data_IF_591487099371
#
_entry.id   IF_591487099371
#
_cell.length_a   1.000
_cell.length_b   1.000
_cell.length_c   1.000
_cell.angle_alpha   90.00
_cell.angle_beta   90.00
_cell.angle_gamma   90.00
#
_symmetry.space_group_name_H-M   'P 1'
#
loop_
_entity.id
_entity.type
_entity.pdbx_description
1 polymer ?
#
# COMPACT_ATOMS: atom_id res chain seq x y z
N UNK A 1 -5.32 18.60 -14.45
CA UNK A 1 -5.24 16.85 -14.93
C UNK A 1 -6.34 16.37 -14.58
N UNK A 2 -7.20 16.02 -15.27
CA UNK A 2 -8.12 15.27 -14.27
C UNK A 2 -7.73 13.53 -13.82
N UNK A 3 -8.35 13.56 -12.03
CA UNK A 3 -8.07 12.27 -11.29
C UNK A 3 -8.01 11.34 -12.27
N UNK A 4 -8.74 10.38 -12.94
CA UNK A 4 -8.93 9.33 -14.02
C UNK A 4 -7.90 9.43 -15.09
N UNK A 5 -7.47 9.94 -15.79
CA UNK A 5 -6.55 9.76 -16.55
C UNK A 5 -5.28 10.08 -16.06
N UNK A 6 -4.76 10.52 -15.09
CA UNK A 6 -3.62 10.89 -13.98
C UNK A 6 -3.51 9.44 -13.52
N UNK A 7 -4.94 8.85 -12.80
CA UNK A 7 -4.44 7.30 -12.44
C UNK A 7 -4.00 6.32 -13.89
N UNK A 8 -4.87 5.89 -14.54
CA UNK A 8 -4.54 5.39 -15.84
C UNK A 8 -2.99 5.70 -16.17
N UNK A 9 -2.63 6.79 -16.40
CA UNK A 9 -1.31 6.59 -16.63
C UNK A 9 -0.31 5.97 -15.66
N UNK A 10 -0.23 5.95 -14.04
CA UNK A 10 0.26 5.86 -13.61
C UNK A 10 0.09 4.19 -13.38
N UNK A 11 -0.97 3.52 -13.81
CA UNK A 11 -1.20 2.19 -14.10
C UNK A 11 -0.59 1.67 -15.22
N UNK A 12 -0.30 2.49 -16.25
CA UNK A 12 -0.09 1.84 -17.36
C UNK A 12 1.95 1.60 -17.12
N UNK A 13 2.26 2.47 -15.98
CA UNK A 13 3.55 2.36 -15.80
C UNK A 13 3.81 1.25 -15.16
N UNK A 14 3.37 1.12 -14.21
CA UNK A 14 3.01 0.22 -13.17
C UNK A 14 2.92 -1.40 -13.34
N UNK A 15 1.73 -1.54 -14.52
CA UNK A 15 2.05 -3.03 -15.07
C UNK A 15 2.97 -3.08 -16.20
N UNK A 16 3.08 -1.75 -17.35
CA UNK A 16 4.35 -1.94 -18.08
C UNK A 16 5.59 -2.29 -17.51
N UNK A 17 6.05 -2.00 -16.44
CA UNK A 17 7.06 -1.99 -15.82
C UNK A 17 6.93 -3.99 -14.92
N UNK A 18 6.25 -4.17 -14.70
CA UNK A 18 5.82 -5.53 -14.31
C UNK A 18 5.60 -6.70 -15.51
N UNK A 19 5.53 -6.14 -16.67
CA UNK A 19 5.78 -7.08 -17.96
C UNK A 19 7.22 -6.75 -18.40
N UNK A 20 8.25 -5.66 -18.11
CA UNK A 20 9.05 -5.31 -18.22
C UNK A 20 10.15 -6.40 -17.15
N UNK A 21 9.81 -6.44 -16.35
CA UNK A 21 10.30 -7.27 -15.24
C UNK A 21 10.36 -8.93 -15.17
N UNK A 22 9.42 -9.35 -15.94
CA UNK A 22 9.05 -10.85 -16.63
C UNK A 22 9.55 -10.82 -17.81
N UNK A 23 9.64 -10.20 -18.65
CA UNK A 23 10.68 -10.67 -20.13
C UNK A 23 12.08 -9.99 -20.07
N UNK A 24 12.31 -9.48 -18.90
CA UNK A 24 13.66 -9.65 -18.38
C UNK A 24 14.31 -9.86 -17.24
N UNK A 25 13.90 -11.30 -16.93
CA UNK A 25 14.12 -12.29 -15.84
C UNK A 25 14.42 -11.92 -14.66
N UNK A 26 13.86 -10.54 -13.96
CA UNK A 26 14.43 -9.54 -12.71
C UNK A 26 14.54 -10.46 -11.37
N UNK A 27 13.22 -11.76 -11.53
CA UNK A 27 13.06 -12.09 -10.64
C UNK A 27 13.74 -13.39 -10.09
N UNK A 28 14.81 -13.54 -11.28
CA UNK A 28 16.11 -14.34 -11.18
C UNK A 28 17.60 -13.92 -10.81
N UNK A 29 17.83 -12.14 -10.88
CA UNK A 29 18.37 -11.37 -10.79
C UNK A 29 18.51 -11.05 -9.01
N UNK A 30 17.34 -10.66 -8.70
CA UNK A 30 17.16 -10.78 -7.63
C UNK A 30 17.50 -11.00 -6.16
N UNK A 31 18.16 -10.52 -5.22
CA UNK A 31 19.13 -11.24 -4.22
C UNK A 31 18.31 -11.73 -3.37
N UNK A 32 18.40 -13.51 -3.08
CA UNK A 32 17.45 -13.98 -2.47
C UNK A 32 16.83 -13.66 -1.34
N UNK A 33 17.87 -13.01 -0.36
CA UNK A 33 17.63 -12.94 0.86
C UNK A 33 16.18 -11.41 1.02
N UNK A 34 16.30 -10.61 -0.17
CA UNK A 34 15.48 -9.78 -0.57
C UNK A 34 14.08 -9.67 -1.13
N UNK A 35 13.93 -11.35 -1.92
CA UNK A 35 12.85 -12.11 -2.10
C UNK A 35 12.23 -12.57 -0.62
N UNK A 36 13.00 -12.98 0.03
CA UNK A 36 12.55 -13.58 1.20
C UNK A 36 11.99 -12.59 2.54
N UNK A 37 12.58 -11.02 2.24
CA UNK A 37 11.94 -9.94 2.88
C UNK A 37 10.21 -9.84 2.40
N UNK A 38 10.34 -9.71 0.91
CA UNK A 38 8.92 -9.32 0.28
C UNK A 38 8.26 -10.68 0.34
N UNK A 39 8.37 -11.67 0.52
CA UNK A 39 7.33 -12.86 1.45
C UNK A 39 6.48 -12.16 2.41
N UNK A 40 7.18 -11.41 3.28
CA UNK A 40 6.81 -11.05 4.58
C UNK A 40 5.51 -9.46 4.26
N UNK A 41 6.76 -8.86 3.38
CA UNK A 41 6.15 -7.51 3.19
C UNK A 41 4.66 -7.74 2.49
N UNK A 42 4.96 -8.28 0.92
CA UNK A 42 3.88 -8.45 0.25
C UNK A 42 2.82 -9.01 0.99
N UNK A 43 2.96 -9.81 1.90
CA UNK A 43 1.56 -10.64 2.44
C UNK A 43 1.09 -9.78 3.63
N UNK A 44 1.33 -8.55 4.01
CA UNK A 44 0.76 -7.58 4.96
C UNK A 44 0.78 -6.81 4.57
N UNK A 45 1.22 -5.87 3.62
CA UNK A 45 1.14 -4.53 3.30
C UNK A 45 -0.37 -4.16 2.52
N UNK A 46 -0.87 -5.33 1.70
CA UNK A 46 -2.58 -4.99 1.06
C UNK A 46 -3.91 -4.85 2.58
N UNK A 47 -3.13 -5.09 3.53
CA UNK A 47 -4.38 -4.83 4.86
C UNK A 47 -4.67 -4.01 5.55
N UNK A 48 -3.59 -2.95 5.96
CA UNK A 48 -3.68 -2.03 6.26
C UNK A 48 -4.17 -0.86 5.13
N UNK A 49 -4.20 -0.52 3.30
CA UNK A 49 -5.12 -0.55 2.31
C UNK A 49 -6.22 -0.78 2.57
N UNK A 50 -6.65 -1.70 2.75
CA UNK A 50 -8.07 -2.39 2.90
C UNK A 50 -8.64 -1.57 3.95
N UNK A 51 -8.28 -1.25 5.00
CA UNK A 51 -8.60 -1.23 6.20
C UNK A 51 -9.10 0.31 6.12
N UNK A 52 -8.08 1.67 5.39
CA UNK A 52 -8.25 2.80 5.20
C UNK A 52 -9.32 2.66 4.25
N UNK A 53 -9.55 1.88 3.43
CA UNK A 53 -10.84 2.31 1.92
C UNK A 53 -12.21 1.92 2.99
N UNK A 54 -11.63 0.56 3.65
CA UNK A 54 -13.14 0.50 5.10
C UNK A 54 -13.37 1.92 5.87
N UNK A 55 -12.49 2.30 6.56
CA UNK A 55 -12.64 3.72 7.43
C UNK A 55 -13.01 4.74 6.47
N UNK A 56 -12.75 5.25 5.22
CA UNK A 56 -12.95 6.20 4.30
C UNK A 56 -14.72 6.68 4.05
N UNK A 57 -15.65 5.58 4.14
CA UNK A 57 -16.95 5.92 4.24
C UNK A 57 -17.57 6.44 5.47
N UNK A 58 -17.07 6.06 6.51
CA UNK A 58 -17.30 7.07 7.88
C UNK A 58 -17.12 8.10 8.04
N UNK A 59 -15.57 8.47 7.83
CA UNK A 59 -14.80 9.91 7.84
C UNK A 59 -15.62 10.77 6.95
N UNK A 60 -16.01 10.28 5.26
CA UNK A 60 -16.70 10.78 4.67
C UNK A 60 -18.61 11.42 5.11
N UNK A 61 -19.04 10.74 6.03
CA UNK A 61 -19.90 10.45 6.63
C UNK A 61 -20.08 11.96 6.71
N UNK A 62 -19.06 12.29 7.84
CA UNK A 62 -18.96 13.41 8.80
C UNK A 62 -18.35 14.46 8.75
N UNK A 63 -17.85 14.80 7.86
CA UNK A 63 -17.34 15.79 6.92
C UNK A 63 -17.91 16.78 6.03
N UNK A 64 -18.49 18.24 7.11
CA UNK A 64 -19.31 18.71 6.54
C UNK A 64 -18.87 19.70 5.10
N UNK A 65 -17.61 19.61 5.38
CA UNK A 65 -17.30 20.03 3.26
C UNK A 65 -17.03 19.78 2.71
N UNK A 66 -17.92 19.71 1.46
CA UNK A 66 -17.76 19.19 -0.18
C UNK A 66 -16.79 19.25 -0.44
N UNK A 67 -15.68 19.60 -0.33
CA UNK A 67 -14.58 19.91 -1.41
C UNK A 67 -13.35 18.30 -0.13
N UNK A 68 -13.14 18.07 0.70
CA UNK A 68 -12.86 17.65 1.72
C UNK A 68 -13.90 16.42 1.49
N UNK A 69 -15.49 16.01 1.31
CA UNK A 69 -15.68 14.74 0.97
C UNK A 69 -15.12 14.45 -0.41
N UNK A 70 -15.34 15.09 -1.34
CA UNK A 70 -14.68 15.05 -2.49
C UNK A 70 -13.27 14.23 -2.14
N UNK A 71 -12.31 14.76 -1.22
CA UNK A 71 -10.78 14.17 -1.12
C UNK A 71 -11.13 12.83 -0.43
N UNK A 72 -11.77 12.84 0.32
CA UNK A 72 -11.96 11.89 1.09
C UNK A 72 -12.31 10.38 0.21
N UNK A 73 -13.34 10.91 -0.69
CA UNK A 73 -14.03 9.42 -1.82
C UNK A 73 -13.03 9.18 -2.88
N UNK A 74 -12.21 10.14 -3.28
CA UNK A 74 -10.85 9.95 -4.14
C UNK A 74 -10.06 9.20 -3.47
N UNK A 75 -9.98 9.25 -2.34
CA UNK A 75 -8.77 8.65 -0.68
C UNK A 75 -9.26 7.26 -0.76
N UNK A 76 -10.17 6.83 -0.86
CA UNK A 76 -11.07 5.51 -0.89
C UNK A 76 -10.56 4.87 -1.94
N UNK A 77 -10.89 5.50 -2.79
CA UNK A 77 -10.47 4.96 -4.62
C UNK A 77 -9.70 4.81 -4.86
N UNK A 78 -8.49 5.08 -4.55
CA UNK A 78 -6.54 5.26 -4.29
C UNK A 78 -6.51 3.83 -3.39
N UNK A 79 -6.75 3.89 -2.20
CA UNK A 79 -6.51 2.74 -0.85
C UNK A 79 -7.13 1.02 -1.59
N UNK A 80 -8.29 1.27 -2.31
CA UNK A 80 -8.81 0.16 -3.24
C UNK A 80 -7.66 -0.15 -4.08
N UNK A 81 -6.96 0.87 -4.98
CA UNK A 81 -6.07 1.17 -6.23
C UNK A 81 -5.48 0.24 -5.71
N UNK A 82 -4.45 1.29 -4.41
CA UNK A 82 -3.04 0.07 -3.94
C UNK A 82 -3.38 -1.15 -3.07
N UNK A 83 -4.26 -1.38 -2.92
CA UNK A 83 -4.45 -2.76 -2.65
C UNK A 83 -4.40 -3.40 -3.34
N UNK A 84 -5.32 -3.16 -4.79
CA UNK A 84 -5.14 -4.34 -5.69
C UNK A 84 -3.99 -4.31 -6.52
N UNK A 85 -3.04 -3.22 -6.60
CA UNK A 85 -1.90 -3.40 -7.34
C UNK A 85 -0.95 -4.13 -6.38
N UNK A 86 -0.96 -3.90 -4.91
CA UNK A 86 0.33 -4.56 -3.95
C UNK A 86 -0.40 -6.38 -4.34
N UNK A 87 -1.20 -6.55 -4.35
CA UNK A 87 -1.79 -8.13 -4.32
C UNK A 87 -1.69 -8.84 -5.76
N UNK A 88 -1.59 -7.62 -7.03
CA UNK A 88 -0.73 -8.24 -8.00
C UNK A 88 0.51 -8.16 -8.07
N UNK A 89 1.13 -7.10 -7.69
CA UNK A 89 2.33 -7.78 -7.58
C UNK A 89 2.63 -8.83 -6.42
N UNK A 90 2.37 -8.85 -5.58
CA UNK A 90 2.24 -10.33 -4.78
C UNK A 90 2.25 -11.76 -6.10
N UNK A 91 1.19 -11.45 -6.24
CA UNK A 91 0.94 -12.41 -7.13
C UNK A 91 2.27 -12.51 -8.24
N UNK A 92 2.67 -11.53 -8.63
CA UNK A 92 3.78 -11.42 -9.76
C UNK A 92 4.64 -12.19 -9.06
N UNK A 93 5.01 -11.75 -7.58
CA UNK A 93 6.46 -12.94 -7.00
C UNK A 93 6.10 -14.26 -7.15
N UNK A 94 4.86 -14.17 -6.86
CA UNK A 94 4.60 -15.52 -6.25
C UNK A 94 4.68 -16.87 -7.46
N UNK A 95 4.48 -16.07 -8.53
CA UNK A 95 4.47 -16.86 -10.04
C UNK A 95 5.64 -17.36 -10.29
N UNK A 96 6.67 -16.46 -9.98
CA UNK A 96 7.95 -16.19 -10.72
C UNK A 96 9.54 -16.11 -9.96
N UNK A 97 9.14 -16.85 -8.58
CA UNK A 97 9.88 -17.09 -7.26
C UNK A 97 10.11 -18.72 -7.25
N UNK A 98 11.24 -18.89 -7.14
CA UNK A 98 11.23 -20.61 -6.72
C UNK A 98 10.30 -21.04 -5.71
N UNK A 99 10.32 -20.38 -4.85
CA UNK A 99 9.82 -20.93 -3.46
C UNK A 99 8.19 -19.85 -3.32
N UNK A 100 7.10 -20.45 -4.05
CA UNK A 100 6.26 -19.42 -3.40
C UNK A 100 5.25 -19.89 -2.30
N UNK A 101 5.94 -21.04 -1.85
CA UNK A 101 5.16 -21.15 -0.44
C UNK A 101 5.43 -20.70 0.67
N UNK A 102 6.47 -19.57 0.79
CA UNK A 102 6.59 -18.98 2.19
C UNK A 102 5.65 -17.78 2.43
N UNK A 103 4.79 -17.29 1.18
CA UNK A 103 3.97 -15.95 1.10
C UNK A 103 3.08 -16.59 2.04
N UNK A 104 2.28 -17.78 2.39
CA UNK A 104 0.93 -17.75 3.22
C UNK A 104 1.61 -17.80 4.49
N UNK A 105 2.23 -18.43 4.97
CA UNK A 105 3.27 -18.59 5.97
C UNK A 105 3.50 -17.56 6.52
N UNK A 106 4.17 -16.75 6.25
CA UNK A 106 4.44 -15.57 6.43
C UNK A 106 3.09 -14.85 7.00
N UNK A 107 2.14 -14.64 6.44
CA UNK A 107 1.15 -14.00 6.70
C UNK A 107 0.40 -14.15 8.41
N UNK A 108 0.45 -15.92 7.85
CA UNK A 108 0.00 -16.25 9.33
C UNK A 108 0.38 -16.42 10.40
N UNK A 109 2.44 -15.92 10.26
CA UNK A 109 2.75 -16.18 11.27
C UNK A 109 2.94 -14.42 11.74
N UNK A 110 2.42 -13.37 10.81
CA UNK A 110 2.53 -12.38 11.38
C UNK A 110 1.07 -12.00 11.88
N UNK A 111 0.09 -12.98 11.35
CA UNK A 111 -1.35 -12.41 12.11
C UNK A 111 -1.08 -12.95 13.86
N UNK A 112 -0.59 -14.16 13.92
CA UNK A 112 0.22 -14.36 15.34
C UNK A 112 0.90 -14.08 16.08
N UNK A 113 1.30 -13.09 15.57
CA UNK A 113 2.75 -12.36 16.18
C UNK A 113 2.21 -10.93 17.09
N UNK A 114 2.71 -10.55 17.89
CA UNK A 114 2.46 -9.92 18.98
C UNK A 114 2.58 -8.39 18.01
N UNK A 115 3.36 -8.06 17.37
CA UNK A 115 3.30 -6.97 16.49
C UNK A 115 1.94 -6.83 15.63
N UNK A 116 2.35 -7.94 14.70
CA UNK A 116 0.70 -7.82 13.65
C UNK A 116 -0.71 -8.06 14.46
N UNK A 117 -0.96 -8.44 15.77
CA UNK A 117 -1.79 -8.16 16.79
C UNK A 117 -2.18 -6.72 16.81
N UNK A 118 -1.45 -5.83 17.18
CA UNK A 118 -1.49 -4.26 17.19
C UNK A 118 -1.63 -3.92 16.14
N UNK A 119 -0.78 -3.83 14.81
CA UNK A 119 -1.30 -3.75 13.79
C UNK A 119 -2.58 -4.03 13.21
N UNK A 120 -3.46 -4.87 13.49
CA UNK A 120 -4.64 -5.10 13.44
C UNK A 120 -5.69 -4.31 14.36
N UNK A 121 -5.17 -4.36 15.34
CA UNK A 121 -6.12 -3.49 16.98
C UNK A 121 -5.95 -2.54 16.04
N UNK A 122 -4.98 -1.40 15.56
CA UNK A 122 -5.07 -0.26 15.15
C UNK A 122 -5.97 -0.09 13.80
N UNK A 123 -5.90 -1.04 13.03
CA UNK A 123 -7.01 -1.09 11.51
C UNK A 123 -7.82 -1.21 12.21
N UNK A 124 -8.67 -1.56 12.75
CA UNK A 124 -9.91 -2.33 13.09
C UNK A 124 -10.35 -1.16 13.78
N UNK A 125 -9.26 -0.29 14.63
CA UNK A 125 -9.80 0.96 15.28
C UNK A 125 -10.50 2.01 14.32
N UNK A 126 -9.98 1.99 13.11
CA UNK A 126 -10.27 3.23 12.19
C UNK A 126 -11.50 3.01 12.12
N UNK A 127 -12.33 1.60 11.93
CA UNK A 127 -13.34 0.91 11.29
C UNK A 127 -14.48 0.98 12.57
N UNK A 128 -13.94 0.74 13.57
CA UNK A 128 -15.63 0.88 14.70
C UNK A 128 -15.04 1.83 15.90
N UNK A 129 -14.23 2.77 15.24
CA UNK A 129 -13.95 3.58 16.50
C UNK A 129 -15.21 4.34 16.55
N UNK A 130 -16.04 5.17 17.70
CA UNK A 130 -16.28 6.02 17.42
C UNK A 130 -16.27 7.50 17.65
N UNK A 131 -14.78 7.61 17.56
CA UNK A 131 -14.12 9.16 17.52
C UNK A 131 -13.84 8.93 16.52
N UNK A 132 -14.07 9.62 15.46
CA UNK A 132 -14.15 10.40 13.70
C UNK A 132 -12.43 10.98 13.72
N UNK A 133 -12.93 12.28 14.44
CA UNK A 133 -11.48 13.00 14.32
C UNK A 133 -10.83 12.28 15.02
N UNK A 134 -10.27 11.29 15.77
CA UNK A 134 -9.05 10.45 16.53
C UNK A 134 -8.63 9.24 15.23
N UNK A 135 -9.73 8.65 14.64
CA UNK A 135 -9.57 7.88 13.63
C UNK A 135 -8.99 8.89 12.52
N UNK A 136 -9.33 9.62 11.74
CA UNK A 136 -8.56 10.21 10.71
C UNK A 136 -7.46 10.76 11.31
N UNK A 137 -7.06 11.38 12.32
CA UNK A 137 -5.88 11.47 12.64
C UNK A 137 -4.99 10.28 12.66
N UNK A 138 -5.42 9.21 13.29
CA UNK A 138 -4.54 7.91 13.45
C UNK A 138 -3.91 7.44 11.68
N UNK A 139 -5.19 7.63 11.25
CA UNK A 139 -4.63 7.39 9.47
C UNK A 139 -3.80 8.20 9.06
N UNK A 140 -4.30 9.68 9.10
CA UNK A 140 -3.37 10.30 7.83
C UNK A 140 -2.44 10.89 8.64
N UNK A 141 -2.10 11.57 9.55
CA UNK A 141 -1.25 11.58 10.15
C UNK A 141 0.14 10.29 11.04
N UNK A 142 -0.53 9.57 11.04
CA UNK A 142 0.08 8.57 12.29
C UNK A 142 0.40 7.37 11.02
N UNK A 143 -1.06 7.25 10.79
CA UNK A 143 -0.21 5.53 9.47
C UNK A 143 0.37 6.18 7.92
N UNK A 144 -0.03 7.12 7.39
CA UNK A 144 0.12 7.34 6.37
C UNK A 144 1.53 8.42 6.18
N UNK A 145 1.69 9.57 7.13
CA UNK A 145 2.75 10.39 7.55
C UNK A 145 3.71 9.36 8.28
N UNK A 146 4.01 8.81 9.30
CA UNK A 146 5.01 8.31 9.95
C UNK A 146 5.34 6.88 9.79
N UNK A 147 4.26 6.51 8.96
CA UNK A 147 4.79 5.03 8.53
C UNK A 147 4.62 4.57 7.02
N UNK A 148 4.02 4.63 6.17
CA UNK A 148 3.40 4.43 4.74
C UNK A 148 4.61 5.18 4.14
N UNK A 149 4.14 6.86 4.11
CA UNK A 149 5.63 7.62 3.52
C UNK A 149 6.84 7.18 3.77
N UNK A 150 7.18 6.99 4.87
CA UNK A 150 8.99 6.62 5.21
C UNK A 150 8.50 5.36 4.46
N UNK A 151 8.27 4.42 4.54
CA UNK A 151 8.24 2.91 3.59
C UNK A 151 8.65 3.49 1.86
N UNK A 152 7.49 4.39 1.67
CA UNK A 152 7.42 4.05 -0.03
C UNK A 152 8.60 5.34 -0.54
N UNK A 153 9.62 6.16 0.47
CA UNK A 153 10.74 6.80 0.13
C UNK A 153 11.85 5.95 0.18
N UNK A 154 11.62 5.35 1.63
CA UNK A 154 12.87 4.27 1.47
C UNK A 154 13.17 3.29 0.86
N UNK A 155 12.45 2.71 0.69
CA UNK A 155 12.33 1.06 -0.14
C UNK A 155 12.70 1.45 -1.20
N UNK A 156 12.72 2.37 -2.07
CA UNK A 156 12.91 2.25 -3.61
C UNK A 156 14.35 1.77 -3.49
N UNK A 157 15.05 2.72 -3.04
CA UNK A 157 16.44 2.69 -2.97
C UNK A 157 16.86 1.17 -2.53
N UNK A 158 17.02 0.50 -1.04
CA UNK A 158 16.61 -0.76 -1.12
C UNK A 158 16.30 -1.75 -1.89
N UNK A 159 15.02 -1.69 -2.68
CA UNK A 159 14.77 -2.45 -3.22
C UNK A 159 15.35 -2.90 -4.77
N UNK A 160 15.89 -1.58 -5.30
CA UNK A 160 17.38 -1.26 -6.58
C UNK A 160 18.55 -1.60 -6.10
N UNK A 161 19.31 -1.74 -4.87
CA UNK A 161 20.22 -2.14 -4.20
C UNK A 161 19.88 -3.30 -4.51
N UNK A 162 19.30 -4.41 -4.12
CA UNK A 162 18.79 -5.75 -4.25
C UNK A 162 18.65 -6.19 -5.74
N UNK A 163 18.49 -5.40 -6.57
CA UNK A 163 18.57 -5.68 -8.23
C UNK A 163 16.46 -5.55 -8.39
N UNK A 164 15.89 -5.31 -7.40
CA UNK A 164 14.72 -5.31 -7.54
C UNK A 164 14.14 -3.55 -8.20
N UNK A 165 14.17 -3.38 -9.27
CA UNK A 165 13.57 -2.35 -10.09
C UNK A 165 11.84 -2.12 -10.13
N UNK A 166 11.15 -3.10 -9.76
CA UNK A 166 9.77 -3.21 -9.96
C UNK A 166 9.15 -2.48 -8.80
N UNK A 167 9.59 -2.95 -7.72
CA UNK A 167 9.40 -2.22 -6.82
C UNK A 167 9.08 -0.38 -6.32
N UNK A 168 10.83 -0.31 -6.50
CA UNK A 168 10.05 1.25 -6.93
C UNK A 168 9.24 1.88 -7.53
N UNK A 169 9.05 1.04 -9.19
CA UNK A 169 7.72 2.18 -9.92
C UNK A 169 6.37 1.89 -9.29
N UNK A 170 6.42 0.66 -8.11
CA UNK A 170 4.87 0.78 -7.35
C UNK A 170 5.01 1.46 -6.42
N UNK A 171 6.25 1.74 -5.89
CA UNK A 171 5.87 2.74 -4.63
C UNK A 171 5.98 4.01 -5.07
N UNK A 172 6.89 4.44 -6.11
CA UNK A 172 6.40 5.90 -6.38
C UNK A 172 4.90 5.96 -6.95
N UNK A 173 4.51 5.45 -7.27
CA UNK A 173 2.73 5.40 -8.29
C UNK A 173 2.10 5.50 -6.76
N UNK A 174 2.47 5.15 -5.69
CA UNK A 174 1.64 4.75 -4.71
C UNK A 174 1.40 6.34 -3.73
N UNK A 175 2.78 6.72 -3.45
CA UNK A 175 3.38 7.60 -2.61
C UNK A 175 2.68 8.63 -3.15
N UNK A 176 2.69 8.79 -4.19
CA UNK A 176 1.97 10.12 -4.81
C UNK A 176 0.57 10.37 -5.20
N UNK A 177 0.10 9.34 -4.28
CA UNK A 177 -1.28 9.54 -3.74
C UNK A 177 -1.51 9.64 -2.50
N UNK A 178 -0.61 8.91 -1.53
CA UNK A 178 -0.36 9.65 0.09
C UNK A 178 -0.28 10.98 0.34
N UNK A 179 1.05 11.28 -0.79
CA UNK A 179 0.91 13.18 -0.03
C UNK A 179 -0.16 14.08 -0.62
N UNK A 180 -1.81 13.16 -0.99
CA UNK A 180 -2.47 13.73 -1.33
C UNK A 180 -3.10 13.65 -0.08
N UNK A 181 -3.40 12.11 0.34
CA UNK A 181 -4.12 11.93 1.45
C UNK A 181 -3.59 12.37 3.11
N UNK A 182 -2.26 12.97 2.79
CA UNK A 182 -1.66 13.73 3.86
C UNK A 182 -2.32 14.90 3.86
N UNK A 183 -2.49 15.77 2.66
CA UNK A 183 -2.93 16.82 2.50
C UNK A 183 -4.11 17.08 2.79
N UNK A 184 -5.19 16.12 2.34
CA UNK A 184 -6.50 16.24 2.83
C UNK A 184 -6.58 16.44 4.41
N UNK A 185 -5.91 15.16 5.13
CA UNK A 185 -5.59 14.93 6.64
C UNK A 185 -5.26 16.18 7.67
N UNK A 186 -4.30 16.94 6.89
CA UNK A 186 -4.37 18.16 7.51
C UNK A 186 -5.13 19.68 7.36
N UNK A 187 -5.98 19.51 6.61
CA UNK A 187 -7.35 20.46 5.90
C UNK A 187 -8.48 20.42 6.67
#
# INVERSE_FOLDING_TARGET
RSYFPMQEEKDNRVYGASDGAIRGNMFRQVQERWLEWQKLFLSIIPLPEISAARAMPLLFRTVPNPELHNGQAIQMIDEVRHSTIQQNLKRLYMNNYIDPAGFNSSLRNFQNDYCGTIGRQFAEGFITGDAITAANVYLTIVAETAFTNVLFVAMPGEAAANGDYLLPTVFHSVQSDESRHISNGYS
#
